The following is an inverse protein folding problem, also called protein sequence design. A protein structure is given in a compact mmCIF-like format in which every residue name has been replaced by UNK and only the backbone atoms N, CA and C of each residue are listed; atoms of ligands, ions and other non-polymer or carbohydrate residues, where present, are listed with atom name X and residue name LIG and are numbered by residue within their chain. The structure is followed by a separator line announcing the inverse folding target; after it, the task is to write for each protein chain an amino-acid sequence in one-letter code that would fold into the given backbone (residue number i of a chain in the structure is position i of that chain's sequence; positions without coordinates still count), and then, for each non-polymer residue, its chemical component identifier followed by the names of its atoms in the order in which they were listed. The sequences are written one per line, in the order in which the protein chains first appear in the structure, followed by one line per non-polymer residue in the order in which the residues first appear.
data_IF_778960700652
#
_entry.id   IF_778960700652
#
_cell.length_a   1.000
_cell.length_b   1.000
_cell.length_c   1.000
_cell.angle_alpha   90.00
_cell.angle_beta   90.00
_cell.angle_gamma   90.00
#
_symmetry.space_group_name_H-M   'P 1'
#
loop_
_entity.id
_entity.type
_entity.pdbx_description
1 polymer ?
#
# COMPACT_ATOMS: atom_id res chain seq x y z
N UNK A 1 12.73 43.40 7.99
CA UNK A 1 11.86 43.75 8.78
C UNK A 1 10.77 42.83 8.99
N UNK A 2 9.80 42.01 9.30
CA UNK A 2 8.42 40.97 8.78
C UNK A 2 9.31 39.92 7.98
N UNK A 3 9.55 38.51 8.50
CA UNK A 3 8.61 37.48 9.38
C UNK A 3 7.17 37.46 9.14
N UNK A 4 6.99 36.00 8.39
CA UNK A 4 5.98 34.99 8.71
C UNK A 4 6.41 33.51 8.43
N UNK A 5 6.57 33.01 9.35
CA UNK A 5 6.46 32.07 9.78
C UNK A 5 5.92 30.55 9.57
N UNK A 6 7.37 29.67 9.68
CA UNK A 6 7.43 27.69 9.62
C UNK A 6 5.79 27.47 10.20
N UNK A 7 5.22 26.44 8.92
CA UNK A 7 3.92 25.66 9.28
C UNK A 7 5.00 24.31 10.04
N UNK A 8 4.44 24.47 10.97
CA UNK A 8 4.75 22.70 12.11
C UNK A 8 4.28 21.70 11.23
N UNK A 9 5.02 20.34 12.00
CA UNK A 9 4.73 19.12 11.93
C UNK A 9 3.30 18.87 12.41
N UNK A 10 2.80 17.93 12.04
CA UNK A 10 1.48 17.00 12.88
C UNK A 10 1.20 15.54 13.16
N UNK A 11 2.36 14.70 13.81
CA UNK A 11 2.27 13.85 14.89
C UNK A 11 1.50 14.10 15.68
N UNK A 12 0.07 13.88 15.64
CA UNK A 12 -0.84 13.38 16.80
C UNK A 12 -0.35 12.46 17.71
N UNK A 13 -0.07 13.08 19.08
CA UNK A 13 0.75 11.70 20.05
C UNK A 13 -0.96 11.58 20.87
N UNK A 14 -1.32 10.41 21.37
CA UNK A 14 -2.74 10.43 22.14
C UNK A 14 -1.96 10.71 23.54
N UNK A 15 -0.73 11.29 24.01
CA UNK A 15 -0.86 11.85 25.15
C UNK A 15 -1.35 12.90 25.72
N UNK A 16 -1.75 13.97 24.33
CA UNK A 16 -1.94 16.07 25.14
C UNK A 16 -3.57 15.64 25.19
N UNK A 17 -3.91 14.23 25.47
CA UNK A 17 -5.40 14.51 26.05
C UNK A 17 -6.33 14.08 27.17
N UNK A 18 -5.31 13.77 28.24
CA UNK A 18 -5.83 14.06 29.49
C UNK A 18 -4.83 14.42 30.40
N UNK A 19 -5.60 15.37 31.06
CA UNK A 19 -4.54 16.22 32.39
C UNK A 19 -5.05 14.91 33.60
N UNK A 20 -4.09 14.53 34.27
CA UNK A 20 -4.51 13.62 35.46
C UNK A 20 -5.28 14.22 36.29
N UNK A 21 -5.87 15.03 36.33
CA UNK A 21 -6.48 15.84 37.57
C UNK A 21 -8.27 15.43 37.74
N UNK A 22 -8.77 14.52 37.27
CA UNK A 22 -10.01 14.57 36.75
C UNK A 22 -10.93 13.32 36.66
N UNK A 23 -10.39 12.65 37.64
CA UNK A 23 -11.19 11.33 37.87
C UNK A 23 -11.52 11.23 39.32
N UNK A 24 -11.94 12.58 39.37
CA UNK A 24 -12.45 12.38 41.40
C UNK A 24 -13.90 13.41 40.97
N UNK A 25 -14.91 12.61 40.88
CA UNK A 25 -16.11 13.48 40.60
C UNK A 25 -16.73 13.37 39.24
N UNK A 26 -17.18 12.78 38.72
CA UNK A 26 -18.35 12.68 38.08
C UNK A 26 -19.65 11.96 38.41
N UNK A 27 -20.30 12.77 39.22
CA UNK A 27 -22.22 12.89 39.32
C UNK A 27 -22.76 12.69 38.33
N UNK A 28 -24.00 11.73 38.21
CA UNK A 28 -25.06 11.40 37.50
C UNK A 28 -25.22 12.34 36.45
N UNK A 29 -25.15 13.60 36.50
CA UNK A 29 -26.00 14.72 35.88
C UNK A 29 -25.00 15.20 34.78
N UNK A 30 -23.84 15.38 34.29
CA UNK A 30 -23.02 15.67 33.35
C UNK A 30 -23.29 15.27 31.92
N UNK A 31 -24.30 13.61 31.55
CA UNK A 31 -24.16 13.01 30.70
C UNK A 31 -25.07 13.82 29.75
N UNK A 32 -26.18 14.69 30.10
CA UNK A 32 -27.96 14.89 29.70
C UNK A 32 -27.16 16.01 29.05
N UNK A 33 -26.62 16.97 29.97
CA UNK A 33 -25.69 18.23 29.00
C UNK A 33 -25.08 18.13 27.95
N UNK A 34 -24.52 16.74 27.78
CA UNK A 34 -23.44 16.23 26.80
C UNK A 34 -24.72 16.17 25.50
N UNK A 35 -25.85 15.63 25.74
CA UNK A 35 -26.78 15.37 24.53
C UNK A 35 -27.61 16.35 23.78
N UNK A 36 -27.74 17.88 25.04
CA UNK A 36 -29.11 18.81 24.60
C UNK A 36 -27.28 19.59 23.39
N UNK A 37 -26.61 19.19 23.46
CA UNK A 37 -25.62 19.47 22.40
C UNK A 37 -25.77 19.48 21.05
N UNK A 38 -25.77 18.28 20.99
CA UNK A 38 -26.04 17.60 19.27
C UNK A 38 -27.74 18.52 18.70
N UNK A 39 -27.32 20.01 18.63
CA UNK A 39 -28.78 20.17 18.17
C UNK A 39 -29.14 19.74 16.54
N UNK A 40 -30.45 19.06 16.52
CA UNK A 40 -31.12 18.49 15.30
C UNK A 40 -31.98 19.61 15.17
N UNK A 41 -31.34 20.66 13.88
CA UNK A 41 -32.18 21.50 13.90
C UNK A 41 -33.10 20.88 12.73
N UNK A 42 -34.98 20.55 12.66
CA UNK A 42 -35.16 19.64 12.19
C UNK A 42 -35.42 20.81 10.49
N UNK A 43 -35.10 20.50 9.68
CA UNK A 43 -35.63 21.09 7.81
C UNK A 43 -37.01 20.29 7.93
N UNK A 44 -37.94 21.18 7.58
CA UNK A 44 -39.74 20.69 6.89
C UNK A 44 -39.25 21.46 5.59
N UNK A 45 -39.38 20.27 4.77
CA UNK A 45 -40.04 20.67 3.22
C UNK A 45 -39.47 19.10 2.26
N UNK A 46 -40.33 18.92 1.87
CA UNK A 46 -41.18 18.13 0.46
C UNK A 46 -40.39 16.72 -0.06
N UNK A 47 -40.81 15.83 -0.15
CA UNK A 47 -40.75 14.36 -0.73
C UNK A 47 -39.97 14.39 -1.74
N UNK A 48 -39.12 13.30 -1.94
CA UNK A 48 -38.61 12.65 -3.13
C UNK A 48 -37.82 11.03 -2.21
N UNK A 49 -38.38 10.51 -3.02
CA UNK A 49 -38.31 8.76 -2.79
C UNK A 49 -37.06 8.80 -3.31
N UNK A 50 -35.74 9.08 -2.54
CA UNK A 50 -34.21 8.30 -2.52
C UNK A 50 -33.45 8.36 -1.38
N UNK A 51 -34.01 7.63 -0.23
CA UNK A 51 -32.84 8.26 1.15
C UNK A 51 -32.93 6.71 2.22
N UNK A 52 -32.07 5.75 1.48
CA UNK A 52 -32.29 4.56 2.20
C UNK A 52 -30.38 4.35 2.27
N UNK A 53 -30.13 4.67 3.66
CA UNK A 53 -28.73 3.99 4.08
C UNK A 53 -27.53 5.03 4.01
N UNK A 54 -27.67 6.03 4.56
CA UNK A 54 -26.51 6.64 5.34
C UNK A 54 -27.03 6.22 7.00
N UNK A 55 -26.67 5.72 7.72
CA UNK A 55 -26.23 4.61 9.11
C UNK A 55 -25.42 5.32 9.36
N UNK A 56 -25.39 6.29 10.27
CA UNK A 56 -24.05 7.42 10.89
C UNK A 56 -23.47 6.10 11.43
N UNK A 57 -22.37 5.63 11.22
CA UNK A 57 -21.10 4.92 11.87
C UNK A 57 -21.22 5.20 13.39
N UNK A 58 -20.81 6.36 13.73
CA UNK A 58 -20.52 7.23 15.08
C UNK A 58 -21.68 6.48 15.79
N UNK A 59 -23.24 6.48 15.13
CA UNK A 59 -24.26 6.04 15.77
C UNK A 59 -24.31 4.36 16.41
N UNK A 60 -23.70 3.18 15.18
CA UNK A 60 -23.91 2.36 15.63
C UNK A 60 -22.49 1.61 16.54
N UNK A 61 -21.43 2.47 16.04
CA UNK A 61 -20.29 2.31 17.29
C UNK A 61 -20.41 2.48 18.98
N UNK A 62 -21.12 3.95 19.13
CA UNK A 62 -21.36 4.41 20.04
C UNK A 62 -23.10 3.49 20.49
N UNK A 63 -23.89 2.53 19.81
CA UNK A 63 -24.42 1.67 20.18
C UNK A 63 -23.83 0.18 20.84
N UNK A 64 -23.03 -0.27 20.27
CA UNK A 64 -21.83 -1.15 20.08
C UNK A 64 -21.08 -1.06 21.64
N UNK A 65 -20.38 0.29 21.84
CA UNK A 65 -19.56 0.38 23.02
C UNK A 65 -20.72 0.05 24.24
N UNK A 66 -22.20 1.43 23.98
CA UNK A 66 -23.05 1.03 25.05
C UNK A 66 -23.89 -0.29 25.45
N UNK A 67 -24.17 -0.94 24.22
CA UNK A 67 -24.52 -2.81 24.66
C UNK A 67 -22.85 -3.55 25.47
N UNK A 68 -21.60 -3.04 25.40
CA UNK A 68 -20.63 -4.05 25.96
C UNK A 68 -20.44 -3.15 27.28
N UNK A 69 -20.77 -2.00 27.34
CA UNK A 69 -20.90 -1.64 28.82
C UNK A 69 -21.73 -1.98 29.82
N UNK A 70 -22.88 -2.23 29.33
CA UNK A 70 -24.11 -2.33 29.95
C UNK A 70 -24.57 -4.03 30.42
N UNK A 71 -23.58 -4.89 29.97
CA UNK A 71 -23.32 -6.58 29.83
C UNK A 71 -22.75 -6.87 31.14
N UNK A 72 -22.01 -6.78 32.05
CA UNK A 72 -21.99 -7.46 32.84
C UNK A 72 -22.77 -7.95 33.90
N UNK A 73 -23.96 -7.58 33.86
CA UNK A 73 -25.02 -7.91 35.28
C UNK A 73 -26.25 -8.52 34.42
N UNK A 74 -26.52 -8.51 33.20
CA UNK A 74 -27.70 -9.50 33.12
C UNK A 74 -27.54 -10.66 31.81
N UNK A 75 -27.36 -11.81 32.36
CA UNK A 75 -27.79 -13.29 31.23
C UNK A 75 -26.97 -13.72 30.63
N UNK A 76 -26.28 -14.76 30.70
CA UNK A 76 -25.02 -15.41 30.12
C UNK A 76 -25.89 -16.43 28.58
N UNK A 77 -26.89 -15.71 28.52
CA UNK A 77 -27.73 -16.52 27.07
C UNK A 77 -27.25 -15.70 26.29
N UNK A 78 -27.06 -13.88 26.35
CA UNK A 78 -27.03 -12.73 24.78
C UNK A 78 -25.38 -13.06 25.05
N UNK A 79 -24.72 -13.22 26.31
CA UNK A 79 -22.97 -13.90 25.73
C UNK A 79 -22.77 -14.42 24.51
N UNK A 80 -23.51 -16.11 24.23
CA UNK A 80 -23.38 -16.52 23.58
C UNK A 80 -23.71 -16.14 22.12
N UNK A 81 -25.28 -15.48 22.12
CA UNK A 81 -25.62 -14.99 20.81
C UNK A 81 -25.07 -13.53 20.34
N UNK A 82 -24.20 -13.32 21.13
CA UNK A 82 -23.61 -11.79 21.19
C UNK A 82 -21.94 -11.99 20.40
N UNK A 83 -21.46 -13.04 20.98
CA UNK A 83 -20.14 -13.94 20.62
C UNK A 83 -20.31 -14.32 19.15
N UNK A 84 -21.98 -15.14 18.77
CA UNK A 84 -22.00 -15.58 17.82
C UNK A 84 -22.14 -14.54 16.57
N UNK A 85 -23.00 -13.35 16.85
CA UNK A 85 -23.04 -12.19 16.22
C UNK A 85 -21.48 -11.90 15.74
N UNK A 86 -20.88 -11.33 17.15
CA UNK A 86 -19.67 -11.12 16.69
C UNK A 86 -18.56 -11.51 15.42
N UNK A 87 -18.67 -13.13 15.81
CA UNK A 87 -17.62 -14.11 15.45
C UNK A 87 -18.57 -14.26 13.95
N UNK A 88 -19.89 -13.90 13.60
CA UNK A 88 -20.15 -13.56 12.16
C UNK A 88 -20.12 -12.93 11.56
N UNK A 89 -19.97 -11.42 11.83
CA UNK A 89 -19.31 -10.18 11.90
C UNK A 89 -17.98 -10.58 11.36
N UNK A 90 -17.28 -11.22 12.06
CA UNK A 90 -15.82 -11.30 11.73
C UNK A 90 -15.17 -12.31 11.21
N UNK A 91 -16.12 -13.37 11.19
CA UNK A 91 -16.26 -15.03 9.97
C UNK A 91 -16.56 -14.69 9.14
N UNK A 92 -17.22 -13.17 8.31
CA UNK A 92 -17.71 -12.54 7.32
C UNK A 92 -16.48 -12.26 6.40
N UNK A 93 -15.30 -12.35 7.08
CA UNK A 93 -14.31 -11.76 6.05
C UNK A 93 -13.35 -12.46 5.11
N UNK A 94 -14.05 -14.31 5.01
CA UNK A 94 -13.48 -15.02 4.20
C UNK A 94 -14.04 -14.94 2.92
N UNK A 95 -14.39 -13.65 2.44
CA UNK A 95 -14.67 -13.41 0.97
C UNK A 95 -14.59 -11.62 0.88
N UNK A 96 -13.63 -11.22 -0.38
CA UNK A 96 -13.11 -9.99 -0.08
C UNK A 96 -14.43 -8.53 -0.29
N UNK A 97 -15.10 -8.88 0.48
CA UNK A 97 -16.44 -7.93 0.66
C UNK A 97 -16.08 -7.22 2.12
N UNK A 98 -15.40 -6.98 3.24
CA UNK A 98 -15.69 -6.07 4.04
C UNK A 98 -17.00 -5.46 3.94
N UNK A 99 -17.94 -5.36 5.05
CA UNK A 99 -18.91 -4.10 5.09
C UNK A 99 -18.30 -2.50 5.34
N UNK A 100 -16.78 -3.00 6.17
CA UNK A 100 -16.56 -1.89 6.56
C UNK A 100 -14.95 -2.00 5.77
N UNK A 101 -14.53 -1.11 4.79
CA UNK A 101 -13.41 -0.91 4.42
C UNK A 101 -12.46 -0.33 5.80
N UNK A 102 -12.17 -0.96 5.99
CA UNK A 102 -10.79 -0.51 7.24
C UNK A 102 -9.50 0.53 6.15
N UNK A 103 -9.56 2.08 6.92
CA UNK A 103 -8.37 2.74 6.35
C UNK A 103 -7.41 2.09 6.32
N UNK A 104 -6.32 2.14 5.63
CA UNK A 104 -4.47 1.51 5.24
C UNK A 104 -3.96 1.17 6.77
N UNK A 105 -4.09 2.75 7.57
CA UNK A 105 -3.42 2.66 8.93
C UNK A 105 -3.75 2.04 9.62
N UNK A 106 -5.36 1.81 9.66
CA UNK A 106 -5.44 0.87 10.96
C UNK A 106 -5.61 -0.69 10.55
N UNK A 107 -4.93 -0.87 9.41
CA UNK A 107 -4.85 -2.51 8.74
C UNK A 107 -3.03 -2.72 9.17
N UNK A 108 -2.51 -1.86 9.29
CA UNK A 108 -0.80 -1.67 9.66
C UNK A 108 -0.38 -1.85 11.05
N UNK A 109 -2.13 -1.07 11.98
CA UNK A 109 -1.71 -1.35 13.66
C UNK A 109 -2.21 -2.73 13.88
N UNK A 110 -2.46 -3.32 13.14
CA UNK A 110 -2.88 -4.99 13.92
C UNK A 110 -2.20 -5.80 12.74
N UNK A 111 -1.11 -5.12 12.58
CA UNK A 111 -0.08 -6.12 11.98
C UNK A 111 0.72 -7.41 13.13
N UNK A 112 0.44 -8.43 12.59
CA UNK A 112 1.66 -9.68 14.00
C UNK A 112 2.96 -8.50 13.72
N UNK A 113 3.57 -8.50 15.28
CA UNK A 113 4.73 -7.93 15.19
C UNK A 113 5.81 -8.59 14.48
N UNK A 114 6.73 -8.39 13.91
CA UNK A 114 8.02 -9.31 13.66
C UNK A 114 9.00 -9.44 14.40
N UNK A 115 9.60 -10.64 14.46
CA UNK A 115 10.96 -10.84 15.21
C UNK A 115 12.13 -9.67 14.74
N UNK A 116 12.83 -8.88 15.14
CA UNK A 116 13.89 -7.98 14.53
C UNK A 116 15.28 -8.36 14.30
N UNK A 117 15.39 -10.05 14.64
CA UNK A 117 16.56 -10.33 14.12
C UNK A 117 16.95 -10.35 12.48
N UNK A 118 15.85 -10.19 11.80
CA UNK A 118 16.31 -10.19 10.54
C UNK A 118 17.28 -8.87 9.92
N UNK A 119 17.11 -7.12 10.73
CA UNK A 119 17.84 -6.62 10.50
C UNK A 119 18.98 -6.02 11.46
N UNK A 120 19.53 -6.95 12.69
CA UNK A 120 20.48 -6.44 13.24
C UNK A 120 21.48 -6.36 12.83
N UNK A 121 22.14 -7.02 11.76
CA UNK A 121 23.14 -7.06 10.94
C UNK A 121 22.98 -6.08 9.95
N UNK A 122 21.98 -5.54 9.61
CA UNK A 122 21.62 -5.14 8.08
C UNK A 122 21.91 -3.69 8.40
N UNK A 123 22.68 -2.76 8.00
CA UNK A 123 23.30 -1.21 7.69
C UNK A 123 23.24 -0.65 6.93
N UNK A 124 22.72 -1.33 5.67
CA UNK A 124 22.69 -0.86 4.13
C UNK A 124 22.18 -1.78 3.05
N UNK A 125 21.49 -1.46 2.12
CA UNK A 125 21.14 -2.49 1.23
C UNK A 125 22.67 -3.16 0.33
N UNK A 126 22.73 -4.30 0.63
CA UNK A 126 23.58 -5.00 -0.34
C UNK A 126 23.27 -4.56 -1.64
N UNK A 127 24.74 -4.76 -2.36
CA UNK A 127 24.74 -4.42 -3.74
C UNK A 127 25.86 -5.60 -4.43
N UNK A 128 24.98 -6.67 -5.60
CA UNK A 128 25.81 -7.54 -5.83
C UNK A 128 25.96 -7.64 -7.42
N UNK A 129 26.70 -8.19 -7.73
CA UNK A 129 26.52 -8.41 -9.44
C UNK A 129 26.76 -9.83 -9.72
N UNK A 130 26.35 -10.38 -10.90
CA UNK A 130 26.77 -12.25 -11.22
C UNK A 130 26.56 -13.47 -10.25
N UNK A 131 25.31 -12.79 -9.17
CA UNK A 131 25.48 -13.65 -8.44
C UNK A 131 24.47 -14.93 -8.95
N UNK A 132 25.48 -16.10 -8.46
CA UNK A 132 24.46 -17.35 -8.63
C UNK A 132 22.87 -17.73 -7.95
N UNK A 133 22.12 -18.52 -9.15
CA UNK A 133 21.27 -18.63 -7.93
C UNK A 133 21.11 -19.58 -6.20
N UNK A 134 22.20 -19.81 -6.71
CA UNK A 134 22.28 -21.21 -5.42
C UNK A 134 22.90 -20.05 -4.42
N UNK A 135 24.42 -18.93 -4.26
CA UNK A 135 24.18 -17.87 -3.41
C UNK A 135 23.40 -16.80 -3.35
N UNK A 136 22.04 -16.54 -4.14
CA UNK A 136 21.28 -16.19 -3.75
C UNK A 136 20.31 -16.34 -2.92
N UNK A 137 20.08 -17.85 -3.66
CA UNK A 137 18.94 -18.87 -2.37
C UNK A 137 18.95 -18.43 -0.90
N UNK A 138 20.38 -19.16 -0.61
CA UNK A 138 21.40 -19.65 0.97
C UNK A 138 21.47 -17.97 1.09
N UNK A 139 21.20 -16.86 0.40
CA UNK A 139 21.80 -15.41 1.38
C UNK A 139 20.79 -14.46 1.40
N UNK A 140 20.08 -14.29 0.02
CA UNK A 140 18.48 -12.82 0.20
C UNK A 140 17.50 -13.86 -0.21
N UNK A 141 17.09 -14.69 -0.85
CA UNK A 141 15.92 -15.17 -1.28
C UNK A 141 14.72 -15.59 -0.45
N UNK A 142 15.44 -15.76 1.16
CA UNK A 142 14.11 -16.08 2.25
C UNK A 142 15.21 -15.89 3.26
N UNK A 143 15.76 -14.36 3.82
CA UNK A 143 16.16 -13.87 4.65
C UNK A 143 15.79 -12.72 5.07
N UNK A 144 14.90 -11.46 4.51
CA UNK A 144 14.14 -10.53 4.58
C UNK A 144 14.99 -9.76 4.50
N UNK A 145 16.46 -9.22 3.74
CA UNK A 145 17.75 -8.64 3.81
C UNK A 145 17.47 -8.07 2.48
N UNK A 146 17.38 -6.96 2.47
CA UNK A 146 17.29 -5.89 1.17
C UNK A 146 18.54 -6.62 -0.13
N UNK A 147 18.54 -6.53 -1.19
CA UNK A 147 19.52 -6.32 -2.26
C UNK A 147 19.32 -6.23 -3.64
N UNK A 148 20.25 -5.05 -4.04
CA UNK A 148 20.23 -5.31 -5.76
C UNK A 148 21.25 -5.89 -6.23
N UNK A 149 20.67 -6.92 -7.34
CA UNK A 149 21.44 -7.18 -8.34
C UNK A 149 21.46 -6.31 -9.36
N UNK A 150 23.17 -5.96 -9.83
CA UNK A 150 22.76 -4.66 -10.91
C UNK A 150 23.18 -5.07 -12.37
N UNK A 151 23.22 -6.28 -12.47
CA UNK A 151 23.57 -7.22 -14.14
C UNK A 151 21.88 -7.37 -14.15
N UNK A 152 21.16 -7.56 -13.66
CA UNK A 152 19.71 -8.60 -13.66
C UNK A 152 18.88 -8.43 -14.55
N UNK A 153 18.84 -7.49 -15.34
CA UNK A 153 18.45 -6.94 -17.18
C UNK A 153 19.04 -7.05 -18.24
N UNK A 154 20.55 -7.89 -18.06
CA UNK A 154 21.42 -7.85 -18.89
C UNK A 154 20.52 -8.45 -20.68
N UNK A 155 19.76 -9.01 -20.64
CA UNK A 155 19.34 -9.44 -21.62
C UNK A 155 17.66 -9.59 -22.09
N UNK A 156 17.53 -8.58 -20.87
CA UNK A 156 16.00 -7.91 -21.15
C UNK A 156 15.96 -6.80 -22.81
N UNK A 157 14.68 -7.00 -23.45
CA UNK A 157 14.87 -5.30 -24.51
C UNK A 157 14.00 -4.57 -23.78
N UNK A 158 13.15 -5.57 -22.88
CA UNK A 158 12.47 -3.84 -21.71
C UNK A 158 13.10 -2.54 -21.67
N UNK A 159 14.43 -3.01 -21.43
CA UNK A 159 15.02 -1.39 -21.19
C UNK A 159 14.94 -0.80 -22.57
N UNK A 160 14.52 -0.99 -23.66
CA UNK A 160 15.02 -0.29 -24.61
C UNK A 160 13.55 -0.11 -25.28
N UNK A 161 12.83 -0.87 -25.14
CA UNK A 161 11.09 -1.09 -25.97
C UNK A 161 10.19 -0.18 -24.61
N UNK A 162 10.48 -0.64 -23.61
CA UNK A 162 9.11 -0.22 -22.44
C UNK A 162 8.97 1.49 -22.48
N UNK A 163 8.30 2.24 -23.07
CA UNK A 163 7.62 3.83 -22.67
C UNK A 163 5.97 3.81 -22.59
N UNK A 164 6.08 5.08 -22.26
CA UNK A 164 4.41 5.30 -22.09
C UNK A 164 3.96 5.01 -23.35
N UNK A 165 4.14 5.03 -24.21
CA UNK A 165 3.82 5.17 -25.70
C UNK A 165 3.25 3.23 -25.78
N UNK A 166 4.42 2.81 -25.89
CA UNK A 166 4.48 1.00 -25.99
C UNK A 166 2.91 0.81 -24.86
N UNK A 167 2.82 1.03 -23.36
CA UNK A 167 1.81 1.03 -22.77
C UNK A 167 0.78 1.45 -23.14
N UNK A 168 0.87 2.81 -23.28
CA UNK A 168 -0.29 3.20 -24.26
C UNK A 168 -1.17 2.40 -25.00
N UNK A 169 -0.40 1.66 -26.04
CA UNK A 169 -0.94 1.20 -27.68
C UNK A 169 -1.13 0.04 -26.85
N UNK A 170 -0.78 -0.99 -25.91
CA UNK A 170 -0.91 -2.33 -26.07
C UNK A 170 -2.10 -2.09 -24.69
N UNK A 171 -2.17 -1.19 -24.22
CA UNK A 171 -3.59 -1.60 -23.53
C UNK A 171 -4.62 -1.44 -23.85
N UNK A 172 -4.92 0.19 -25.13
CA UNK A 172 -5.66 0.52 -25.73
C UNK A 172 -6.25 0.38 -26.75
N UNK A 173 -5.16 -0.38 -27.72
CA UNK A 173 -5.61 -0.63 -28.79
C UNK A 173 -5.32 -2.40 -29.19
N UNK A 174 -4.42 -3.06 -28.49
CA UNK A 174 -4.01 -3.99 -28.48
C UNK A 174 -4.65 -5.45 -27.87
N UNK A 175 -5.48 -4.88 -26.87
CA UNK A 175 -6.05 -5.80 -25.72
C UNK A 175 -7.35 -5.14 -25.07
N UNK A 176 -8.28 -6.59 -24.87
CA UNK A 176 -9.31 -5.98 -23.90
C UNK A 176 -8.93 -5.85 -22.33
N UNK A 177 -7.69 -5.86 -22.44
CA UNK A 177 -7.51 -5.70 -20.62
C UNK A 177 -7.55 -4.73 -20.03
N UNK A 178 -8.20 -3.46 -20.41
CA UNK A 178 -9.21 -2.22 -20.08
C UNK A 178 -10.50 -2.37 -19.69
N UNK A 179 -11.09 -3.33 -20.50
CA UNK A 179 -12.26 -4.48 -20.38
C UNK A 179 -12.41 -5.06 -19.65
N UNK A 180 -11.62 -5.58 -19.17
CA UNK A 180 -11.46 -6.94 -18.32
C UNK A 180 -11.82 -6.41 -16.86
N UNK A 181 -12.90 -6.49 -16.16
CA UNK A 181 -13.39 -5.36 -14.92
C UNK A 181 -12.74 -6.68 -14.08
N UNK A 182 -11.93 -7.66 -14.17
CA UNK A 182 -11.05 -8.25 -13.43
C UNK A 182 -10.87 -7.56 -11.44
N UNK A 183 -11.72 -8.38 -10.68
CA UNK A 183 -11.31 -7.31 -9.15
C UNK A 183 -9.86 -7.77 -8.62
N UNK A 184 -9.45 -8.64 -9.32
CA UNK A 184 -7.92 -8.55 -9.34
C UNK A 184 -6.67 -7.36 -9.83
N UNK A 185 -7.39 -7.05 -10.52
CA UNK A 185 -6.41 -5.38 -11.20
C UNK A 185 -6.53 -4.57 -10.87
N UNK A 186 -5.55 -4.34 -9.67
CA UNK A 186 -5.75 -3.13 -9.26
C UNK A 186 -4.66 -1.73 -9.70
N UNK A 187 -5.35 -0.42 -9.51
CA UNK A 187 -4.59 0.79 -10.38
C UNK A 187 -4.64 1.48 -8.83
N UNK A 188 -3.00 1.88 -9.04
CA UNK A 188 -2.46 3.15 -8.00
C UNK A 188 -2.20 3.99 -8.41
N UNK A 189 -3.07 5.05 -8.26
CA UNK A 189 -2.86 6.53 -8.57
C UNK A 189 -1.62 7.21 -7.66
N UNK A 190 -1.24 7.15 -6.78
CA UNK A 190 -0.29 7.84 -6.08
C UNK A 190 -0.39 9.03 -6.38
N UNK A 191 -1.18 9.99 -5.38
CA UNK A 191 -1.41 11.25 -5.97
C UNK A 191 -1.53 12.30 -7.12
N UNK A 192 -2.04 11.19 -7.82
CA UNK A 192 -2.58 11.71 -9.45
C UNK A 192 -4.18 11.92 -9.51
N UNK A 193 -4.69 12.44 -9.95
CA UNK A 193 -6.23 12.88 -10.23
C UNK A 193 -6.78 11.25 -11.20
N UNK A 194 -5.90 10.66 -11.21
CA UNK A 194 -6.52 9.35 -12.44
C UNK A 194 -7.45 8.73 -11.61
N UNK A 195 -8.53 7.80 -12.04
CA UNK A 195 -9.42 6.87 -11.50
C UNK A 195 -9.51 5.56 -12.24
N UNK A 196 -8.31 5.61 -13.31
CA UNK A 196 -8.67 3.96 -13.91
C UNK A 196 -6.84 4.15 -14.79
N UNK A 197 -6.46 3.36 -14.77
CA UNK A 197 -5.83 2.73 -15.69
C UNK A 197 -5.67 3.13 -17.22
N UNK A 198 -7.16 3.34 -18.21
CA UNK A 198 -7.70 3.87 -19.14
C UNK A 198 -6.90 5.23 -19.09
N UNK A 199 -7.37 6.11 -18.36
CA UNK A 199 -7.61 7.49 -18.13
C UNK A 199 -5.94 7.94 -17.60
N UNK A 200 -5.02 7.28 -17.12
CA UNK A 200 -3.41 7.45 -17.27
C UNK A 200 -3.08 7.09 -18.29
N UNK A 201 -3.25 6.05 -19.39
CA UNK A 201 -2.41 5.73 -20.36
C UNK A 201 -2.88 6.54 -21.75
N UNK A 202 -4.32 7.34 -21.38
CA UNK A 202 -4.74 8.09 -22.92
C UNK A 202 -4.33 9.51 -21.80
N UNK A 203 -3.63 10.00 -21.23
CA UNK A 203 -3.37 11.58 -20.94
C UNK A 203 -2.66 12.13 -22.53
N UNK A 204 -3.49 13.36 -22.34
CA UNK A 204 -2.76 14.31 -23.08
C UNK A 204 -1.15 14.34 -23.59
N UNK A 205 -0.64 15.24 -24.22
CA UNK A 205 0.92 16.03 -24.41
C UNK A 205 0.91 16.82 -23.13
N UNK A 206 -0.14 17.54 -23.63
CA UNK A 206 -0.08 19.06 -22.59
C UNK A 206 0.07 18.26 -21.26
N UNK A 207 -0.74 17.10 -20.93
CA UNK A 207 -0.85 17.02 -19.38
C UNK A 207 0.30 16.03 -19.51
N UNK A 208 0.87 15.26 -20.03
CA UNK A 208 2.40 14.66 -19.66
C UNK A 208 3.59 15.23 -19.09
N UNK A 209 3.72 16.30 -20.34
CA UNK A 209 4.74 17.70 -19.98
C UNK A 209 4.77 18.76 -18.98
N UNK A 210 3.05 19.05 -18.56
CA UNK A 210 2.91 20.09 -17.09
C UNK A 210 3.26 19.77 -15.72
N UNK A 211 2.58 18.74 -15.83
CA UNK A 211 2.47 18.50 -14.20
C UNK A 211 3.26 16.86 -13.60
N UNK A 212 4.13 16.73 -12.99
CA UNK A 212 4.00 15.39 -12.59
C UNK A 212 3.25 14.47 -12.71
N UNK A 213 3.71 12.99 -12.58
CA UNK A 213 2.51 12.36 -12.79
C UNK A 213 3.49 10.76 -12.34
N UNK A 214 2.76 9.81 -11.22
CA UNK A 214 3.44 8.35 -10.85
C UNK A 214 2.36 7.84 -10.83
N UNK A 215 2.09 6.64 -11.39
CA UNK A 215 1.19 5.88 -11.29
C UNK A 215 1.65 3.84 -11.17
N UNK A 216 0.94 3.40 -10.56
CA UNK A 216 1.29 1.23 -10.96
C UNK A 216 -0.13 1.29 -11.12
N UNK A 217 -0.11 -0.72 -11.88
CA UNK A 217 -0.78 -1.09 -12.02
C UNK A 217 -0.69 -2.56 -12.02
N UNK A 218 -1.52 -3.68 -11.30
CA UNK A 218 -1.36 -4.73 -11.40
C UNK A 218 -1.76 -5.30 -13.09
N UNK A 219 -0.71 -5.98 -13.94
CA UNK A 219 -1.31 -6.84 -15.10
C UNK A 219 -1.95 -8.30 -14.65
N UNK A 220 -3.20 -8.43 -15.03
CA UNK A 220 -3.66 -9.60 -14.95
C UNK A 220 -4.83 -10.36 -16.34
N UNK A 221 -4.53 -9.19 -17.51
CA UNK A 221 -4.61 -9.90 -18.90
C UNK A 221 -3.15 -10.92 -19.22
N UNK A 222 -4.06 -11.99 -19.66
CA UNK A 222 -2.80 -12.88 -20.28
C UNK A 222 -2.27 -12.42 -21.35
N UNK A 223 -3.39 -11.76 -22.58
CA UNK A 223 -2.61 -11.42 -23.81
C UNK A 223 -1.83 -10.31 -23.47
N UNK A 224 -2.02 -9.55 -22.96
CA UNK A 224 -0.92 -8.43 -22.20
C UNK A 224 0.26 -8.70 -21.73
N UNK A 225 0.13 -9.57 -21.07
CA UNK A 225 1.16 -10.18 -20.72
C UNK A 225 2.04 -11.42 -21.19
N UNK A 226 1.43 -11.94 -22.58
CA UNK A 226 2.17 -12.47 -23.21
C UNK A 226 3.22 -11.62 -23.90
N UNK A 227 2.85 -10.55 -24.63
CA UNK A 227 3.58 -9.29 -24.84
C UNK A 227 4.79 -8.69 -24.04
N UNK A 228 4.39 -8.59 -23.06
CA UNK A 228 4.97 -8.01 -22.01
C UNK A 228 6.33 -9.24 -21.50
N UNK A 229 6.17 -10.36 -21.68
CA UNK A 229 6.99 -11.21 -21.40
C UNK A 229 7.95 -11.78 -22.62
N UNK A 230 7.58 -10.99 -23.93
CA UNK A 230 8.65 -11.08 -25.10
C UNK A 230 9.86 -10.52 -24.88
N UNK A 231 10.09 -9.20 -23.92
CA UNK A 231 10.71 -8.14 -23.45
C UNK A 231 11.69 -8.24 -22.19
N UNK A 232 11.20 -9.01 -21.42
CA UNK A 232 11.72 -9.84 -20.22
C UNK A 232 11.64 -10.99 -19.69
N UNK A 233 12.21 -11.62 -18.84
CA UNK A 233 12.21 -13.11 -18.22
C UNK A 233 12.64 -13.25 -16.87
N UNK A 234 12.11 -14.43 -16.00
CA UNK A 234 12.60 -14.29 -14.81
C UNK A 234 14.11 -13.88 -14.42
N UNK A 235 14.10 -13.06 -13.77
CA UNK A 235 15.37 -12.78 -13.14
C UNK A 235 16.58 -13.93 -12.90
N UNK A 236 17.69 -13.80 -13.71
CA UNK A 236 18.12 -15.08 -13.63
C UNK A 236 19.12 -15.43 -12.35
N UNK A 237 19.15 -14.73 -11.33
CA UNK A 237 19.37 -14.73 -9.77
C UNK A 237 18.81 -15.28 -9.25
N UNK A 238 17.45 -15.65 -9.21
CA UNK A 238 16.27 -16.38 -8.52
C UNK A 238 16.16 -17.85 -8.48
N UNK A 239 15.77 -18.45 -7.64
CA UNK A 239 16.31 -20.11 -7.30
C UNK A 239 15.58 -20.86 -8.21
N UNK A 240 16.45 -22.09 -8.93
CA UNK A 240 15.80 -22.65 -9.80
C UNK A 240 14.56 -23.01 -10.06
N UNK A 241 13.96 -23.53 -8.89
CA UNK A 241 12.53 -24.42 -8.25
C UNK A 241 11.43 -22.85 -8.14
N UNK A 242 11.69 -21.84 -8.35
CA UNK A 242 11.43 -20.38 -7.98
C UNK A 242 9.92 -20.17 -9.01
N UNK A 243 8.81 -20.54 -8.87
CA UNK A 243 7.77 -19.67 -9.98
C UNK A 243 7.82 -18.18 -9.91
N UNK A 244 7.82 -17.38 -10.81
CA UNK A 244 6.73 -16.53 -10.64
C UNK A 244 5.24 -15.99 -10.91
N UNK A 245 4.81 -15.42 -10.15
CA UNK A 245 3.44 -15.05 -10.24
C UNK A 245 3.29 -15.02 -11.25
N UNK A 246 1.49 -15.29 -11.66
CA UNK A 246 1.21 -14.66 -13.11
C UNK A 246 0.59 -13.50 -13.08
N UNK A 247 0.89 -12.56 -12.25
CA UNK A 247 1.04 -11.03 -11.97
C UNK A 247 2.09 -10.19 -12.34
N UNK A 248 2.28 -9.29 -12.73
CA UNK A 248 3.12 -8.76 -12.97
C UNK A 248 2.44 -7.33 -12.27
N UNK A 249 3.24 -6.52 -11.55
CA UNK A 249 3.76 -4.74 -11.37
C UNK A 249 4.33 -4.07 -11.73
N UNK A 250 3.57 -2.96 -12.76
CA UNK A 250 4.34 -2.00 -13.39
C UNK A 250 4.02 -0.56 -12.82
N UNK A 251 5.15 -0.28 -12.70
CA UNK A 251 4.88 1.54 -11.86
C UNK A 251 5.95 2.58 -12.77
N UNK A 252 5.41 3.27 -13.46
CA UNK A 252 5.47 4.67 -14.44
C UNK A 252 5.03 5.94 -13.56
N UNK A 253 6.55 7.10 -14.24
CA UNK A 253 6.24 8.63 -13.80
C UNK A 253 7.50 9.24 -13.86
N UNK A 254 6.94 10.48 -14.06
CA UNK A 254 8.14 11.71 -13.96
C UNK A 254 8.95 11.59 -12.64
N UNK A 255 9.93 12.48 -13.16
CA UNK A 255 10.68 12.91 -11.97
C UNK A 255 9.85 13.94 -10.60
N UNK A 256 10.28 13.40 -9.28
CA UNK A 256 9.42 13.56 -8.15
C UNK A 256 8.93 12.51 -7.16
N UNK A 257 7.96 12.86 -6.81
CA UNK A 257 7.10 11.21 -5.70
C UNK A 257 6.85 10.16 -6.74
N UNK A 258 7.22 9.40 -5.82
CA UNK A 258 6.76 8.24 -6.25
C UNK A 258 5.98 7.29 -5.60
N UNK A 259 5.91 6.04 -4.68
CA UNK A 259 5.23 5.60 -3.71
C UNK A 259 5.26 6.26 -2.58
N UNK A 260 4.11 6.38 -1.98
CA UNK A 260 4.56 6.62 -0.27
C UNK A 260 4.77 5.80 0.59
N UNK A 261 5.61 5.93 1.28
CA UNK A 261 5.93 4.95 2.57
C UNK A 261 4.69 3.92 2.96
N UNK A 262 4.91 3.05 2.43
CA UNK A 262 3.90 1.70 2.94
C UNK A 262 4.79 0.43 2.88
N UNK A 263 3.85 -0.08 3.21
CA UNK A 263 4.49 -2.05 3.40
C UNK A 263 2.99 -2.67 2.43
N UNK A 264 3.15 -3.70 1.82
CA UNK A 264 2.64 -4.44 1.10
C UNK A 264 2.00 -5.45 1.53
N UNK A 265 0.90 -5.99 0.41
CA UNK A 265 -0.21 -7.35 1.94
C UNK A 265 0.20 -8.63 0.51
N UNK A 266 1.16 -8.57 0.11
CA UNK A 266 1.60 -10.01 -1.52
C UNK A 266 1.73 -11.38 -0.50
N UNK A 267 1.79 -12.18 -1.01
CA UNK A 267 2.32 -13.58 -0.15
C UNK A 267 3.21 -13.66 0.35
N UNK A 268 4.28 -13.19 -0.92
CA UNK A 268 5.59 -14.31 -1.22
C UNK A 268 6.14 -12.71 -1.54
N UNK A 269 7.64 -13.09 -1.46
CA UNK A 269 8.61 -11.96 -1.09
C UNK A 269 8.69 -11.49 -2.75
N UNK A 270 9.08 -10.14 -3.07
CA UNK A 270 8.67 -9.24 -4.02
C UNK A 270 9.80 -9.02 -4.74
N UNK A 271 10.72 -8.96 -5.77
CA UNK A 271 11.28 -8.22 -7.07
C UNK A 271 10.65 -7.17 -7.75
N UNK A 272 11.75 -5.50 -7.57
CA UNK A 272 11.17 -4.90 -8.81
C UNK A 272 12.64 -4.53 -9.31
N UNK A 273 12.59 -4.66 -10.42
CA UNK A 273 13.72 -4.58 -12.02
C UNK A 273 13.18 -2.85 -11.94
N UNK A 274 14.56 -2.36 -12.72
CA UNK A 274 14.12 -1.01 -13.15
C UNK A 274 14.68 -0.83 -14.39
N UNK A 275 13.23 -0.54 -15.38
CA UNK A 275 13.63 -0.64 -16.54
C UNK A 275 14.62 0.23 -17.35
N UNK A 276 13.66 1.59 -16.78
CA UNK A 276 14.43 3.10 -17.29
C UNK A 276 14.37 4.06 -16.06
N UNK A 277 15.44 4.97 -16.14
CA UNK A 277 15.18 5.99 -15.37
C UNK A 277 16.10 5.88 -14.09
N UNK A 278 15.60 6.16 -12.91
CA UNK A 278 16.28 5.58 -11.54
C UNK A 278 15.61 6.21 -10.66
N UNK A 279 15.27 5.30 -9.01
CA UNK A 279 14.32 5.51 -8.24
C UNK A 279 15.37 5.58 -7.14
N UNK A 280 15.42 6.52 -5.73
CA UNK A 280 15.56 6.17 -4.71
C UNK A 280 14.57 5.60 -3.98
N UNK A 281 15.12 4.56 -3.30
CA UNK A 281 14.30 4.14 -2.17
C UNK A 281 14.43 4.37 -0.98
N UNK A 282 13.74 4.81 0.03
CA UNK A 282 14.00 4.70 1.53
C UNK A 282 13.05 3.71 2.35
N UNK A 283 14.20 2.62 2.82
CA UNK A 283 13.46 1.58 3.64
C UNK A 283 13.46 2.01 5.06
N UNK A 284 12.06 1.86 5.77
CA UNK A 284 12.11 1.76 7.40
C UNK A 284 11.86 0.32 7.82
N UNK A 285 12.58 0.01 9.09
CA UNK A 285 12.14 -0.84 10.09
C UNK A 285 10.89 -0.77 10.51
N UNK A 286 10.04 -2.25 10.39
CA UNK A 286 8.73 -1.86 11.52
C UNK A 286 8.62 -1.65 12.69
N UNK A 287 7.56 -0.53 13.29
CA UNK A 287 8.03 0.21 14.16
C UNK A 287 8.45 0.29 15.65
N UNK A 288 7.96 -1.99 15.93
CA UNK A 288 8.82 -2.56 16.78
C UNK A 288 9.86 -2.88 16.94
N UNK A 289 11.06 -2.57 15.73
CA UNK A 289 12.26 -2.38 15.45
C UNK A 289 13.22 -1.33 15.61
N UNK A 290 12.12 -0.76 15.60
CA UNK A 290 12.75 0.97 15.64
C UNK A 290 14.15 1.23 16.47
N UNK A 291 14.39 0.53 17.86
CA UNK A 291 15.13 0.97 17.85
C UNK A 291 16.44 -0.12 17.80
N UNK A 292 16.37 -0.88 16.87
CA UNK A 292 17.41 -2.15 16.86
C UNK A 292 17.68 -2.20 15.27
N UNK A 293 16.85 -1.64 14.32
CA UNK A 293 17.43 -1.75 13.10
C UNK A 293 17.09 -0.20 12.58
N UNK A 294 18.01 0.24 11.08
CA UNK A 294 18.41 0.72 10.96
C UNK A 294 17.31 1.15 9.44
N UNK A 295 17.00 2.75 9.35
CA UNK A 295 16.52 3.39 8.38
C UNK A 295 17.52 3.20 6.76
N UNK A 296 17.05 3.04 5.94
CA UNK A 296 18.25 2.88 5.05
C UNK A 296 18.03 3.34 3.82
N UNK A 297 18.89 4.17 2.64
CA UNK A 297 18.14 4.33 1.32
C UNK A 297 19.12 4.18 0.12
N UNK A 298 18.36 3.66 -0.80
CA UNK A 298 19.24 3.19 -1.55
C UNK A 298 19.20 3.53 -3.10
N UNK A 299 19.99 3.89 -4.03
CA UNK A 299 19.23 3.87 -5.18
C UNK A 299 19.48 3.31 -6.59
N UNK A 300 18.30 3.13 -6.61
CA UNK A 300 17.78 1.85 -7.91
C UNK A 300 18.29 2.03 -9.52
N UNK A 301 18.67 1.59 -10.30
CA UNK A 301 19.24 2.53 -11.82
C UNK A 301 18.94 1.83 -12.77
N UNK A 302 18.60 2.10 -14.02
CA UNK A 302 18.21 1.36 -15.01
C UNK A 302 19.65 0.07 -15.13
N UNK A 303 18.98 -0.95 -15.37
CA UNK A 303 19.71 -2.27 -15.14
C UNK A 303 19.21 -2.94 -14.09
N UNK A 304 19.01 -1.96 -13.19
CA UNK A 304 19.05 -2.74 -11.52
C UNK A 304 17.93 -3.79 -11.24
N UNK A 305 18.31 -4.62 -10.41
CA UNK A 305 16.97 -5.29 -9.92
C UNK A 305 16.81 -4.97 -8.30
N UNK A 306 16.09 -4.58 -7.83
CA UNK A 306 16.07 -4.69 -5.65
C UNK A 306 15.11 -5.05 -5.60
N UNK A 307 15.28 -6.32 -4.78
CA UNK A 307 14.85 -7.68 -4.25
C UNK A 307 15.06 -7.15 -2.34
N UNK A 308 13.47 -7.17 -1.97
CA UNK A 308 13.40 -7.28 -0.28
C UNK A 308 11.81 -7.66 -0.27
N UNK A 309 11.84 -8.46 1.12
CA UNK A 309 10.22 -8.70 1.73
C UNK A 309 9.74 -7.25 1.81
N UNK A 310 8.75 -6.79 0.69
CA UNK A 310 7.78 -5.68 1.10
C UNK A 310 6.74 -5.97 1.87
N UNK A 311 6.46 -6.84 2.54
CA UNK A 311 5.53 -6.99 3.63
C UNK A 311 6.18 -6.36 4.71
N UNK A 312 7.42 -6.64 5.35
CA UNK A 312 8.38 -6.57 6.26
C UNK A 312 8.80 -5.26 6.07
N UNK A 313 9.39 -4.34 5.20
CA UNK A 313 9.98 -3.50 5.12
C UNK A 313 9.51 -2.54 4.63
N UNK A 314 8.76 -1.12 5.65
CA UNK A 314 8.31 -0.11 5.12
C UNK A 314 9.54 0.42 4.06
N UNK A 315 8.44 1.01 2.79
CA UNK A 315 9.53 1.54 1.77
C UNK A 315 8.39 2.10 1.06
N UNK A 316 9.49 3.71 0.42
CA UNK A 316 8.86 4.75 -0.12
C UNK A 316 9.97 5.09 -1.40
N UNK A 317 9.44 5.16 -2.50
CA UNK A 317 9.98 5.41 -3.89
C UNK A 317 10.08 6.83 -4.19
N UNK A 318 11.04 7.68 -4.59
CA UNK A 318 11.32 9.01 -5.40
C UNK A 318 11.90 8.59 -6.95
N UNK A 319 11.21 9.19 -7.67
CA UNK A 319 12.00 9.20 -8.90
C UNK A 319 13.15 10.50 -8.86
N UNK A 320 14.29 10.07 -9.42
CA UNK A 320 15.53 11.23 -9.60
C UNK A 320 15.84 11.20 -10.93
N UNK A 321 15.60 10.46 -11.90
CA UNK A 321 15.78 10.94 -13.26
C UNK A 321 15.20 12.11 -14.01
N UNK A 322 15.47 12.36 -14.83
CA UNK A 322 14.94 13.27 -15.74
C UNK A 322 14.10 12.84 -17.01
N UNK A 323 14.58 11.52 -17.34
CA UNK A 323 13.66 10.57 -18.22
C UNK A 323 12.44 9.90 -17.03
N UNK A 324 11.49 9.66 -17.84
CA UNK A 324 10.44 8.69 -17.65
C UNK A 324 11.18 7.53 -16.96
N UNK A 325 10.87 7.06 -15.40
CA UNK A 325 11.24 6.07 -14.39
C UNK A 325 10.08 4.85 -15.13
N UNK A 326 10.41 3.31 -15.25
CA UNK A 326 9.80 2.54 -15.79
C UNK A 326 10.36 1.41 -14.99
N UNK A 327 9.49 0.79 -13.89
CA UNK A 327 9.79 -0.77 -13.39
C UNK A 327 8.44 -1.45 -13.75
N UNK A 328 9.14 -2.90 -13.80
CA UNK A 328 8.54 -4.34 -13.27
C UNK A 328 8.24 -5.35 -12.44
N UNK A 329 7.79 -5.16 -11.90
CA UNK A 329 8.08 -6.12 -10.54
C UNK A 329 7.10 -7.53 -10.26
N UNK A 330 7.74 -8.36 -9.80
CA UNK A 330 6.63 -9.41 -9.53
C UNK A 330 6.70 -10.52 -8.17
N UNK A 331 6.05 -10.91 -7.71
CA UNK A 331 6.22 -11.97 -6.86
C UNK A 331 7.17 -13.34 -7.16
N UNK A 332 8.04 -14.07 -6.07
CA UNK A 332 8.66 -15.14 -6.41
C UNK A 332 8.58 -16.49 -4.95
N UNK A 333 8.16 -17.34 -5.59
CA UNK A 333 8.74 -18.48 -4.66
C UNK A 333 8.67 -19.89 -5.28
#
# INVERSE_FOLDING_TARGET
MSNQQSGTDSAFFVKDLLNEDQWGNLSRRNLLDLLDGIGLKRKNGAANQRALSRVDCKSILALMAFLLVIQPHYSPFIWRSGSALLSALLAGCDNDQCMLAMPVDTKNVFRPPVDCDFCRDVHQVDIVQHISPEDFESTYAYSVRPVIVKDALANWTAVDVFSYEFFSELYTKESNALASRSHRCQFFPYKTEFRSLEEALTMSEHRKSNQPWYFGWSNCDSQTADVLRRHYSRPYFLPERSESSRTDWIFIGTAGLGAHMHVDHVSLPSWQAQCRGKKVWSLEPPPECHYQCQSMEVTVEAGDTIVLDTNIWYHKTNVVSEEVSITIGSEYD
#
